data_IF_910109894371
#
_entry.id   IF_910109894371
#
_cell.length_a   1.000
_cell.length_b   1.000
_cell.length_c   1.000
_cell.angle_alpha   90.00
_cell.angle_beta   90.00
_cell.angle_gamma   90.00
#
_symmetry.space_group_name_H-M   'P 1'
#
loop_
_entity.id
_entity.type
_entity.pdbx_description
1 polymer ?
#
# COMPACT_ATOMS: atom_id res chain seq x y z
N UNK A 1 -18.91 123.53 41.89
CA UNK A 1 -18.75 123.79 43.31
C UNK A 1 -20.60 124.55 43.57
N UNK A 2 -21.31 124.10 44.26
CA UNK A 2 -22.64 124.53 44.45
C UNK A 2 -22.85 125.73 45.08
N UNK A 3 -23.60 126.55 44.79
CA UNK A 3 -23.88 127.96 45.77
C UNK A 3 -24.36 127.66 47.05
N UNK A 4 -24.23 128.50 48.44
CA UNK A 4 -24.03 128.05 49.17
C UNK A 4 -25.60 128.12 49.42
N UNK A 5 -26.73 128.45 49.11
CA UNK A 5 -28.05 128.64 48.94
C UNK A 5 -28.47 126.94 48.19
N UNK A 6 -27.82 126.81 47.22
CA UNK A 6 -28.38 125.11 46.71
C UNK A 6 -27.61 124.53 47.31
N UNK A 7 -26.58 124.46 48.31
CA UNK A 7 -26.31 122.96 49.32
C UNK A 7 -27.23 123.11 49.99
N UNK A 8 -27.80 124.54 50.86
CA UNK A 8 -28.75 124.14 52.04
C UNK A 8 -30.39 123.49 51.34
N UNK A 9 -30.76 123.90 49.78
CA UNK A 9 -31.75 123.13 49.62
C UNK A 9 -31.84 122.08 49.49
N UNK A 10 -30.26 121.59 48.50
CA UNK A 10 -30.00 120.04 48.56
C UNK A 10 -30.04 119.16 49.59
N UNK A 11 -29.59 119.67 50.60
CA UNK A 11 -29.37 119.07 51.93
C UNK A 11 -30.89 118.63 52.43
N UNK A 12 -32.10 120.10 52.47
CA UNK A 12 -33.33 120.00 52.93
C UNK A 12 -34.18 118.93 52.10
N UNK A 13 -34.05 118.71 50.91
CA UNK A 13 -34.58 118.39 49.93
C UNK A 13 -34.18 116.42 50.02
N UNK A 14 -33.01 116.43 50.50
CA UNK A 14 -31.87 115.17 50.91
C UNK A 14 -32.49 114.68 51.93
N UNK A 15 -32.45 115.51 52.58
CA UNK A 15 -33.27 114.88 53.93
C UNK A 15 -34.73 114.51 54.35
N UNK A 16 -35.46 115.39 53.34
CA UNK A 16 -36.68 114.94 53.59
C UNK A 16 -36.92 113.53 52.86
N UNK A 17 -35.86 113.23 51.57
CA UNK A 17 -36.14 112.19 51.25
C UNK A 17 -35.44 110.77 51.57
N UNK A 18 -34.75 111.05 52.49
CA UNK A 18 -34.01 110.09 53.07
C UNK A 18 -35.02 109.76 54.50
N UNK A 19 -35.80 110.84 55.05
CA UNK A 19 -37.01 110.69 55.75
C UNK A 19 -38.53 109.82 55.18
N UNK A 20 -38.63 110.49 53.70
CA UNK A 20 -39.56 109.59 53.20
C UNK A 20 -39.30 108.20 52.80
N UNK A 21 -38.08 107.48 52.50
CA UNK A 21 -37.37 106.20 52.33
C UNK A 21 -37.21 105.51 53.60
N UNK A 22 -37.29 105.95 54.85
CA UNK A 22 -37.41 105.49 55.99
C UNK A 22 -38.65 105.59 56.68
N UNK A 23 -39.12 105.87 56.22
CA UNK A 23 -40.51 105.82 56.63
C UNK A 23 -41.31 104.65 56.19
N UNK A 24 -41.68 104.61 54.61
CA UNK A 24 -41.65 103.67 53.90
C UNK A 24 -40.92 102.12 54.42
N UNK A 25 -40.16 102.26 54.78
CA UNK A 25 -39.47 101.21 55.21
C UNK A 25 -39.63 100.63 56.87
N UNK A 26 -40.38 101.17 57.31
CA UNK A 26 -40.75 101.30 59.14
C UNK A 26 -41.99 100.08 59.11
N UNK A 27 -42.63 99.91 57.77
CA UNK A 27 -43.34 98.71 58.09
C UNK A 27 -42.11 97.09 57.60
N UNK A 28 -41.75 96.69 59.00
CA UNK A 28 -40.53 95.45 58.75
C UNK A 28 -40.74 94.74 60.00
N UNK A 29 -40.92 93.02 60.07
CA UNK A 29 -40.06 92.58 60.54
C UNK A 29 -38.85 92.50 60.29
N UNK A 30 -37.92 92.69 61.14
CA UNK A 30 -36.11 92.76 60.39
C UNK A 30 -36.08 90.62 60.60
N UNK A 31 -35.42 90.85 59.22
CA UNK A 31 -34.80 90.07 58.74
C UNK A 31 -33.05 90.04 58.63
N UNK A 32 -32.66 88.93 59.81
CA UNK A 32 -31.25 89.69 59.85
C UNK A 32 -30.46 89.50 58.92
N UNK A 33 -29.52 90.34 59.43
CA UNK A 33 -28.28 90.55 58.45
C UNK A 33 -27.16 89.55 58.93
N UNK A 34 -27.24 88.51 58.02
CA UNK A 34 -26.11 87.38 58.76
C UNK A 34 -24.95 87.68 58.30
N UNK A 35 -24.18 88.16 58.81
CA UNK A 35 -22.41 88.48 57.81
C UNK A 35 -21.85 87.38 58.48
N UNK A 36 -22.39 86.18 58.18
CA UNK A 36 -21.16 84.99 58.71
C UNK A 36 -20.77 84.52 57.32
N UNK A 37 -19.59 84.42 57.17
CA UNK A 37 -18.50 84.14 56.09
C UNK A 37 -18.28 83.09 56.61
N UNK A 38 -18.95 81.62 55.83
CA UNK A 38 -18.42 80.25 56.29
C UNK A 38 -17.03 79.89 55.40
N UNK A 39 -16.27 79.10 55.40
CA UNK A 39 -15.55 78.67 54.23
C UNK A 39 -16.10 77.93 53.47
N UNK A 40 -15.25 77.93 52.38
CA UNK A 40 -16.47 77.44 51.04
C UNK A 40 -15.73 75.91 50.66
N UNK A 41 -15.10 75.06 51.58
CA UNK A 41 -15.20 73.53 51.33
C UNK A 41 -16.69 72.85 52.38
N UNK A 42 -17.50 73.56 52.57
CA UNK A 42 -18.59 73.21 53.05
C UNK A 42 -19.89 72.98 52.43
N UNK A 43 -19.64 73.56 51.64
CA UNK A 43 -21.11 73.55 50.41
C UNK A 43 -21.23 73.02 49.13
N UNK A 44 -20.40 71.48 49.18
CA UNK A 44 -20.18 71.03 47.66
C UNK A 44 -21.24 69.43 48.46
N UNK A 45 -21.38 69.52 49.54
CA UNK A 45 -21.90 68.05 49.87
C UNK A 45 -23.41 68.36 50.01
N UNK A 46 -24.48 68.17 49.05
CA UNK A 46 -25.59 67.69 49.32
C UNK A 46 -26.35 67.93 48.23
N UNK A 47 -26.74 67.25 47.36
CA UNK A 47 -27.89 66.91 46.26
C UNK A 47 -29.15 66.74 46.83
N UNK A 48 -29.94 67.31 45.38
CA UNK A 48 -31.09 67.43 45.84
C UNK A 48 -32.48 68.37 46.61
N UNK A 49 -33.42 68.94 45.63
CA UNK A 49 -34.46 69.67 45.88
C UNK A 49 -35.02 70.75 46.04
N UNK A 50 -35.05 71.41 45.12
CA UNK A 50 -35.74 72.79 45.26
C UNK A 50 -35.31 73.85 45.74
N UNK A 51 -34.23 74.19 45.32
CA UNK A 51 -33.69 75.78 45.94
C UNK A 51 -32.25 76.00 45.19
N UNK A 52 -32.78 77.02 44.16
CA UNK A 52 -31.71 78.05 43.79
C UNK A 52 -31.04 78.67 44.85
N UNK A 53 -29.52 78.19 44.98
CA UNK A 53 -28.97 78.90 46.06
C UNK A 53 -28.15 79.77 45.35
N UNK A 54 -28.22 80.87 45.31
CA UNK A 54 -27.34 82.55 44.53
C UNK A 54 -25.91 82.02 45.60
N UNK A 55 -25.03 81.47 44.84
CA UNK A 55 -23.55 81.38 45.15
C UNK A 55 -22.90 82.60 45.50
N UNK A 56 -23.19 83.59 45.35
CA UNK A 56 -23.04 85.08 45.57
C UNK A 56 -23.33 86.02 47.37
N UNK A 57 -24.21 85.47 48.09
CA UNK A 57 -25.37 85.96 48.51
C UNK A 57 -25.53 85.64 49.99
N UNK A 58 -25.49 84.22 50.05
CA UNK A 58 -25.83 83.17 51.04
C UNK A 58 -27.27 83.58 51.97
N UNK A 59 -28.01 83.51 50.84
CA UNK A 59 -29.32 83.57 51.25
C UNK A 59 -30.20 82.38 50.91
N UNK A 60 -31.37 82.12 51.55
CA UNK A 60 -32.04 81.16 51.14
C UNK A 60 -33.40 81.71 50.81
N UNK A 61 -33.36 81.61 49.35
CA UNK A 61 -34.43 82.52 48.18
C UNK A 61 -35.79 81.79 48.54
N UNK A 62 -37.00 82.36 48.69
CA UNK A 62 -38.58 81.91 49.09
C UNK A 62 -38.66 81.81 47.27
N UNK A 63 -39.80 80.69 47.31
CA UNK A 63 -40.29 80.48 45.74
C UNK A 63 -41.08 81.43 45.33
N UNK A 64 -41.53 82.04 45.82
CA UNK A 64 -42.73 83.07 45.72
C UNK A 64 -42.27 84.28 44.87
N UNK A 65 -42.45 84.43 44.28
CA UNK A 65 -42.03 85.81 43.14
C UNK A 65 -42.50 87.18 43.63
N UNK A 66 -43.20 87.03 44.60
CA UNK A 66 -43.91 88.47 45.26
C UNK A 66 -42.83 88.62 46.97
N UNK A 67 -42.56 87.36 47.74
CA UNK A 67 -41.22 87.98 48.48
C UNK A 67 -40.10 87.82 47.99
N UNK A 68 -39.46 87.48 46.77
CA UNK A 68 -38.47 88.04 45.91
C UNK A 68 -39.04 89.32 45.29
N UNK A 69 -39.82 89.70 45.01
CA UNK A 69 -39.81 91.34 45.04
C UNK A 69 -39.74 92.25 46.27
N UNK A 70 -40.30 91.53 47.06
CA UNK A 70 -40.47 92.35 48.36
C UNK A 70 -38.75 92.72 49.21
N UNK A 71 -38.09 91.29 49.25
CA UNK A 71 -37.45 91.48 49.36
C UNK A 71 -35.63 92.65 49.18
N UNK A 72 -35.74 92.50 47.31
CA UNK A 72 -35.32 93.17 46.59
C UNK A 72 -35.25 94.60 46.70
N UNK A 73 -36.77 95.51 46.50
CA UNK A 73 -37.29 96.65 46.63
C UNK A 73 -36.86 96.77 48.23
N UNK A 74 -36.65 96.33 49.24
CA UNK A 74 -36.52 96.68 50.53
C UNK A 74 -34.70 96.85 51.09
N UNK A 75 -34.11 95.89 49.91
CA UNK A 75 -32.15 96.34 49.81
C UNK A 75 -32.41 96.98 48.77
N UNK A 76 -33.14 97.19 48.23
CA UNK A 76 -32.79 98.36 47.10
C UNK A 76 -32.87 99.72 47.77
N UNK A 77 -34.05 99.69 48.43
CA UNK A 77 -34.51 101.17 49.26
C UNK A 77 -33.55 101.58 50.42
N UNK A 78 -33.06 100.23 51.02
CA UNK A 78 -31.69 100.23 52.27
C UNK A 78 -30.40 100.97 51.44
N UNK A 79 -30.21 100.80 50.71
CA UNK A 79 -29.08 100.78 49.56
C UNK A 79 -29.21 102.75 48.93
N UNK A 80 -30.41 102.83 48.72
CA UNK A 80 -30.94 104.15 48.70
C UNK A 80 -30.75 105.14 49.91
N UNK A 81 -31.21 104.45 50.53
CA UNK A 81 -30.83 105.47 51.86
C UNK A 81 -29.37 105.81 52.55
N UNK A 82 -28.74 104.52 52.41
CA UNK A 82 -27.30 104.45 52.37
C UNK A 82 -26.34 105.29 51.60
N UNK A 83 -26.26 105.70 50.08
CA UNK A 83 -25.75 106.30 49.20
C UNK A 83 -26.97 107.77 49.32
N UNK A 84 -27.55 108.09 49.46
CA UNK A 84 -28.36 109.65 49.85
C UNK A 84 -27.88 110.18 51.15
N UNK A 85 -27.61 109.53 52.20
CA UNK A 85 -26.83 109.42 53.69
C UNK A 85 -25.43 110.02 53.07
N UNK A 86 -24.71 109.60 52.40
CA UNK A 86 -23.19 109.46 51.98
C UNK A 86 -23.72 110.99 51.29
N UNK A 87 -23.99 110.61 50.73
CA UNK A 87 -24.01 112.23 49.53
C UNK A 87 -24.45 113.85 50.29
N UNK A 88 -25.26 113.32 51.34
CA UNK A 88 -26.01 114.57 52.53
C UNK A 88 -24.55 114.77 53.09
N UNK A 89 -23.90 113.54 53.55
CA UNK A 89 -22.84 114.03 54.83
C UNK A 89 -21.68 114.48 53.75
N UNK A 90 -21.38 114.00 52.51
CA UNK A 90 -20.21 114.67 51.25
C UNK A 90 -20.78 116.18 51.26
N UNK A 91 -22.10 116.69 50.89
CA UNK A 91 -22.37 117.66 50.46
C UNK A 91 -22.22 119.11 51.57
N UNK A 92 -22.39 118.28 53.02
CA UNK A 92 -22.20 119.18 54.27
C UNK A 92 -20.55 119.24 54.13
N UNK A 93 -19.63 118.50 54.06
CA UNK A 93 -18.37 118.28 54.91
C UNK A 93 -17.41 119.11 53.53
N UNK A 94 -17.96 118.67 52.29
CA UNK A 94 -16.71 119.17 51.20
C UNK A 94 -17.39 119.65 49.95
N UNK A 95 -18.77 119.93 49.96
CA UNK A 95 -19.52 120.54 49.34
C UNK A 95 -19.56 119.96 47.60
N UNK A 96 -18.90 119.12 46.91
CA UNK A 96 -19.06 118.04 46.01
C UNK A 96 -19.78 116.72 46.19
N UNK A 97 -20.28 115.97 45.21
CA UNK A 97 -20.84 115.14 45.29
C UNK A 97 -20.36 113.93 44.91
N UNK A 98 -19.07 112.94 45.13
CA UNK A 98 -18.10 112.06 45.10
C UNK A 98 -18.39 110.74 45.14
N UNK A 99 -19.47 110.36 46.18
CA UNK A 99 -19.71 108.95 46.99
C UNK A 99 -21.04 108.26 45.68
N UNK A 100 -21.63 109.15 45.08
CA UNK A 100 -22.84 109.01 43.75
C UNK A 100 -21.64 108.33 42.53
N UNK A 101 -20.49 109.21 42.57
CA UNK A 101 -19.78 108.67 40.70
C UNK A 101 -18.97 107.33 40.92
N UNK A 102 -18.55 107.14 42.65
CA UNK A 102 -17.75 105.68 42.94
C UNK A 102 -18.38 104.78 42.94
N UNK A 103 -19.97 105.09 43.84
CA UNK A 103 -21.02 103.91 44.08
C UNK A 103 -21.63 103.49 42.29
N UNK A 104 -21.92 104.53 41.11
CA UNK A 104 -21.88 104.59 40.01
C UNK A 104 -20.22 103.48 39.28
N UNK A 105 -19.82 103.97 39.30
CA UNK A 105 -18.37 103.15 38.66
C UNK A 105 -18.62 102.10 38.95
N UNK A 106 -18.48 101.77 40.51
CA UNK A 106 -18.66 100.47 40.97
C UNK A 106 -20.17 99.01 40.12
N UNK A 107 -21.15 99.86 40.27
CA UNK A 107 -22.69 99.51 40.05
C UNK A 107 -21.85 98.95 38.48
N UNK A 108 -21.86 99.66 37.75
CA UNK A 108 -21.30 99.71 36.34
C UNK A 108 -20.41 98.58 35.95
N UNK A 109 -19.65 98.60 37.03
CA UNK A 109 -18.17 97.50 36.64
C UNK A 109 -18.90 95.90 37.14
N UNK A 110 -19.86 96.02 38.34
CA UNK A 110 -20.54 94.83 38.30
C UNK A 110 -21.45 94.12 37.38
N UNK A 111 -22.33 95.24 36.68
CA UNK A 111 -23.39 94.97 35.71
C UNK A 111 -22.50 94.77 34.52
N UNK A 112 -21.40 95.15 34.76
CA UNK A 112 -20.64 94.66 33.32
C UNK A 112 -19.85 93.40 33.11
N UNK A 113 -19.64 92.99 34.09
CA UNK A 113 -19.03 91.49 34.93
C UNK A 113 -20.34 90.80 34.54
N UNK A 114 -21.79 91.05 34.98
CA UNK A 114 -22.85 90.35 34.90
C UNK A 114 -22.76 90.07 33.72
N UNK A 115 -23.15 90.98 32.61
CA UNK A 115 -22.96 90.68 31.12
C UNK A 115 -22.50 89.71 30.66
N UNK A 116 -20.95 90.00 31.06
CA UNK A 116 -20.59 88.87 30.55
C UNK A 116 -20.29 87.66 30.75
N UNK A 117 -20.61 87.73 32.27
CA UNK A 117 -20.91 86.10 32.40
C UNK A 117 -22.14 85.33 31.97
N UNK A 118 -22.62 86.52 31.84
CA UNK A 118 -24.51 85.96 31.13
C UNK A 118 -24.52 85.40 30.01
N UNK A 119 -23.40 85.73 29.17
CA UNK A 119 -22.92 85.96 27.56
C UNK A 119 -22.42 84.11 27.66
N UNK A 120 -21.28 84.07 28.65
CA UNK A 120 -20.62 83.22 28.45
C UNK A 120 -21.07 81.92 29.39
N UNK A 121 -22.42 82.25 29.94
CA UNK A 121 -23.07 81.12 30.12
C UNK A 121 -24.02 80.65 28.92
N UNK A 122 -24.95 81.78 28.23
CA UNK A 122 -25.30 81.20 27.09
C UNK A 122 -24.44 80.51 25.72
N UNK A 123 -22.95 81.23 25.63
CA UNK A 123 -22.51 80.33 24.75
C UNK A 123 -22.30 78.85 25.41
N UNK A 124 -21.89 78.75 26.63
CA UNK A 124 -21.17 77.49 26.90
C UNK A 124 -22.87 75.99 26.67
N UNK A 125 -24.44 76.92 27.17
CA UNK A 125 -25.11 76.26 26.68
C UNK A 125 -25.11 75.78 25.35
N UNK A 126 -25.18 76.89 24.27
CA UNK A 126 -25.41 76.06 23.19
C UNK A 126 -24.12 74.98 22.81
N UNK A 127 -23.14 75.60 22.95
CA UNK A 127 -21.74 74.45 22.70
C UNK A 127 -22.14 73.06 23.54
N UNK A 128 -23.05 73.06 24.55
CA UNK A 128 -22.93 71.86 25.31
C UNK A 128 -24.37 71.56 24.66
N UNK A 129 -25.02 71.73 24.22
CA UNK A 129 -26.73 71.17 22.90
C UNK A 129 -25.60 70.52 21.50
N UNK A 130 -24.69 71.24 21.22
CA UNK A 130 -24.04 71.15 19.87
C UNK A 130 -22.97 69.73 20.31
N UNK A 131 -22.56 69.25 21.15
CA UNK A 131 -21.59 68.51 21.70
C UNK A 131 -22.92 67.58 21.88
N UNK A 132 -23.49 67.43 22.81
CA UNK A 132 -25.09 66.28 23.41
C UNK A 132 -25.31 65.62 21.69
N UNK A 133 -25.81 66.49 20.59
CA UNK A 133 -26.05 66.28 19.50
C UNK A 133 -25.24 65.20 18.52
N UNK A 134 -23.52 65.94 18.79
CA UNK A 134 -22.88 64.93 18.13
C UNK A 134 -22.80 63.92 18.93
N UNK A 135 -22.68 63.50 19.72
CA UNK A 135 -22.54 62.51 20.78
C UNK A 135 -23.73 61.41 20.67
N UNK A 136 -24.95 61.86 19.97
CA UNK A 136 -25.54 60.91 19.98
C UNK A 136 -25.59 60.52 18.47
N UNK A 137 -25.21 61.21 17.76
CA UNK A 137 -24.72 61.05 16.07
C UNK A 137 -23.69 60.16 16.28
N UNK A 138 -23.21 59.76 17.14
CA UNK A 138 -21.60 59.27 16.92
C UNK A 138 -22.31 57.73 17.68
N UNK A 139 -22.98 58.01 18.46
CA UNK A 139 -24.05 56.63 19.45
C UNK A 139 -24.93 56.20 18.07
N UNK A 140 -25.30 56.62 17.19
CA UNK A 140 -26.16 56.08 16.34
C UNK A 140 -25.17 55.37 15.28
N UNK A 141 -24.45 56.21 14.89
CA UNK A 141 -23.38 55.71 13.84
C UNK A 141 -22.77 54.51 14.37
N UNK A 142 -22.16 54.54 15.98
CA UNK A 142 -21.34 53.29 15.97
C UNK A 142 -22.03 52.15 16.51
N UNK A 143 -23.42 52.30 16.61
CA UNK A 143 -24.37 51.10 16.69
C UNK A 143 -24.87 50.38 15.37
N UNK A 144 -25.12 51.64 14.48
CA UNK A 144 -25.29 51.47 13.08
C UNK A 144 -23.84 50.15 12.31
N UNK A 145 -23.03 50.52 12.88
CA UNK A 145 -21.98 50.13 11.91
C UNK A 145 -21.24 48.82 12.61
N UNK A 146 -22.00 48.84 13.90
CA UNK A 146 -21.52 47.80 14.56
C UNK A 146 -22.42 46.33 14.34
N UNK A 147 -23.75 46.80 14.33
CA UNK A 147 -24.83 45.79 13.75
C UNK A 147 -25.05 45.47 12.24
N UNK A 148 -24.48 46.18 11.44
CA UNK A 148 -23.92 45.92 10.12
C UNK A 148 -22.21 45.16 10.42
N UNK A 149 -21.66 45.03 10.98
CA UNK A 149 -20.35 44.07 11.03
C UNK A 149 -21.10 42.74 11.81
N UNK A 150 -22.07 42.83 12.64
CA UNK A 150 -22.60 41.93 13.65
C UNK A 150 -23.26 40.84 12.55
N UNK A 151 -24.10 41.26 11.45
CA UNK A 151 -24.57 40.94 10.01
C UNK A 151 -23.90 39.95 9.42
N UNK A 152 -22.31 40.77 8.66
CA UNK A 152 -20.90 40.48 8.22
C UNK A 152 -20.65 39.09 8.56
N UNK A 153 -20.54 39.44 10.18
CA UNK A 153 -19.72 38.35 10.73
C UNK A 153 -21.04 36.47 10.51
N UNK A 154 -22.07 36.76 11.15
CA UNK A 154 -23.14 35.72 10.98
C UNK A 154 -23.08 35.31 9.69
N UNK A 155 -23.05 36.22 8.14
CA UNK A 155 -23.27 35.56 7.13
C UNK A 155 -21.39 34.76 6.84
N UNK A 156 -20.84 35.23 7.07
CA UNK A 156 -19.27 34.46 7.33
C UNK A 156 -19.20 33.35 7.70
N UNK A 157 -20.01 32.74 9.36
CA UNK A 157 -20.11 31.95 10.16
C UNK A 157 -21.04 30.74 9.65
N UNK A 158 -21.66 31.27 8.99
CA UNK A 158 -22.87 30.40 8.30
C UNK A 158 -21.86 29.95 6.62
N UNK A 159 -21.05 31.10 5.78
CA UNK A 159 -20.47 29.86 5.32
C UNK A 159 -19.59 29.12 5.22
N UNK A 160 -18.91 29.25 6.41
CA UNK A 160 -17.69 28.68 7.35
C UNK A 160 -18.14 27.11 7.58
N UNK A 161 -19.70 27.17 8.25
CA UNK A 161 -19.93 25.71 8.37
C UNK A 161 -20.76 25.30 7.40
N UNK A 162 -20.93 25.57 6.24
CA UNK A 162 -21.44 25.41 5.12
C UNK A 162 -20.07 24.46 4.26
N UNK A 163 -18.85 25.22 4.73
CA UNK A 163 -17.74 24.48 4.07
C UNK A 163 -17.28 23.62 4.85
N UNK A 164 -17.14 23.62 5.87
CA UNK A 164 -17.07 22.40 6.60
C UNK A 164 -18.24 21.53 6.55
N UNK A 165 -19.01 21.33 6.35
CA UNK A 165 -20.17 20.32 5.83
C UNK A 165 -19.98 19.67 4.68
N UNK A 166 -19.60 20.18 3.80
CA UNK A 166 -19.04 20.18 2.25
C UNK A 166 -17.63 19.27 2.66
N UNK A 167 -16.98 20.14 2.67
CA UNK A 167 -15.57 19.46 3.20
C UNK A 167 -15.69 18.23 4.46
N UNK A 168 -16.75 18.09 5.25
CA UNK A 168 -16.64 16.36 5.56
C UNK A 168 -17.55 15.55 5.25
N UNK A 169 -18.29 16.02 4.27
CA UNK A 169 -19.64 14.75 3.20
C UNK A 169 -18.45 14.75 2.42
N UNK A 170 -17.35 15.29 1.68
CA UNK A 170 -16.28 15.03 0.56
C UNK A 170 -15.68 13.88 0.97
N UNK A 171 -15.19 14.30 2.30
CA UNK A 171 -14.09 13.33 2.85
C UNK A 171 -14.36 12.05 3.67
N UNK A 172 -15.79 11.82 3.64
CA UNK A 172 -16.39 10.42 4.14
C UNK A 172 -17.25 10.03 2.92
N UNK A 173 -17.17 10.29 1.60
CA UNK A 173 -17.71 9.80 0.32
C UNK A 173 -16.00 9.19 -0.25
N UNK A 174 -15.08 10.05 -0.24
CA UNK A 174 -13.96 9.81 -0.74
C UNK A 174 -13.17 8.48 0.10
N UNK A 175 -13.92 8.40 1.75
CA UNK A 175 -12.79 7.42 2.22
C UNK A 175 -14.19 6.32 1.71
N UNK A 176 -15.31 6.32 2.01
CA UNK A 176 -15.87 5.23 1.70
C UNK A 176 -15.84 4.42 -0.08
N UNK A 177 -15.87 5.62 -1.10
CA UNK A 177 -15.61 5.33 -2.27
C UNK A 177 -13.79 4.67 -2.63
N UNK A 178 -13.07 5.10 -1.36
CA UNK A 178 -11.95 4.22 -1.74
C UNK A 178 -11.56 2.83 -1.02
N UNK A 179 -12.44 2.60 -0.09
CA UNK A 179 -13.03 1.31 0.74
C UNK A 179 -13.65 0.45 0.17
N UNK A 180 -14.46 1.00 -0.96
CA UNK A 180 -15.02 0.35 -1.74
C UNK A 180 -14.12 -0.14 -2.71
N UNK A 181 -13.31 0.12 -3.73
CA UNK A 181 -12.76 0.05 -4.21
C UNK A 181 -11.84 -0.83 -3.79
N UNK A 182 -11.02 -0.59 -2.53
CA UNK A 182 -9.83 -1.32 -1.81
C UNK A 182 -10.67 -3.03 -1.98
N UNK A 183 -11.66 -3.05 -1.14
CA UNK A 183 -12.49 -4.14 -1.02
C UNK A 183 -12.75 -5.06 -2.27
N UNK A 184 -13.06 -4.47 -3.47
CA UNK A 184 -13.52 -5.00 -5.16
C UNK A 184 -11.76 -5.50 -5.60
N UNK A 185 -10.93 -4.41 -5.65
CA UNK A 185 -9.42 -5.24 -6.09
C UNK A 185 -9.03 -6.27 -5.20
N UNK A 186 -9.29 -6.09 -3.97
CA UNK A 186 -9.08 -7.40 -2.88
C UNK A 186 -9.57 -8.74 -3.16
N UNK A 187 -11.03 -8.77 -3.77
CA UNK A 187 -12.08 -9.80 -3.79
C UNK A 187 -11.74 -10.24 -5.60
N UNK A 188 -11.48 -9.32 -6.07
CA UNK A 188 -10.67 -9.76 -7.95
C UNK A 188 -9.32 -10.79 -7.81
N UNK A 189 -8.41 -9.85 -7.08
CA UNK A 189 -6.80 -10.72 -6.30
C UNK A 189 -7.58 -11.95 -6.04
N UNK A 190 -8.04 -12.09 -4.61
CA UNK A 190 -8.45 -13.12 -4.16
C UNK A 190 -9.05 -14.06 -4.89
N UNK A 191 -9.88 -14.01 -5.87
CA UNK A 191 -10.74 -14.73 -6.79
C UNK A 191 -9.34 -15.32 -7.89
N UNK A 192 -8.54 -14.55 -8.78
CA UNK A 192 -7.64 -14.69 -9.26
C UNK A 192 -6.52 -15.81 -8.92
N UNK A 193 -6.22 -15.34 -7.54
CA UNK A 193 -5.10 -16.64 -6.98
C UNK A 193 -5.64 -17.58 -6.19
N UNK A 194 -7.28 -17.65 -6.20
CA UNK A 194 -7.83 -18.97 -6.34
C UNK A 194 -7.85 -19.57 -7.93
N UNK A 195 -8.38 -19.03 -8.46
CA UNK A 195 -8.26 -19.80 -10.17
C UNK A 195 -6.56 -20.42 -9.96
N UNK A 196 -5.65 -19.69 -10.39
CA UNK A 196 -4.13 -20.01 -9.95
C UNK A 196 -3.84 -21.11 -9.09
N UNK A 197 -4.23 -20.93 -8.00
CA UNK A 197 -3.98 -21.99 -6.89
C UNK A 197 -4.78 -23.54 -7.68
N UNK A 198 -5.95 -23.50 -7.83
CA UNK A 198 -6.76 -24.02 -8.86
C UNK A 198 -6.02 -24.84 -10.14
N UNK A 199 -5.19 -24.33 -10.42
CA UNK A 199 -4.70 -24.57 -11.99
C UNK A 199 -2.99 -25.43 -11.54
N UNK A 200 -2.81 -24.74 -10.39
CA UNK A 200 -1.48 -25.46 -9.95
C UNK A 200 -1.91 -26.67 -9.75
N UNK A 201 -2.71 -26.86 -8.59
CA UNK A 201 -3.08 -28.20 -7.91
C UNK A 201 -3.52 -28.90 -9.04
N UNK A 202 -3.80 -28.87 -10.06
CA UNK A 202 -4.39 -29.60 -11.00
C UNK A 202 -3.17 -30.19 -12.18
N UNK A 203 -2.37 -29.24 -12.15
CA UNK A 203 -1.32 -29.75 -12.98
C UNK A 203 -0.43 -30.47 -12.20
N UNK A 204 -0.16 -30.24 -10.54
CA UNK A 204 0.82 -31.22 -10.10
C UNK A 204 0.43 -32.46 -9.99
N UNK A 205 -1.15 -32.73 -10.14
CA UNK A 205 -2.26 -33.88 -9.76
C UNK A 205 -1.92 -34.65 -11.12
N UNK A 206 -1.74 -33.72 -12.55
CA UNK A 206 -1.17 -34.82 -13.86
C UNK A 206 0.09 -35.14 -13.29
N UNK A 207 0.65 -34.14 -13.15
CA UNK A 207 2.89 -34.52 -13.09
C UNK A 207 2.94 -35.84 -11.93
N UNK A 208 1.75 -36.07 -11.28
CA UNK A 208 1.86 -37.18 -9.78
C UNK A 208 0.87 -38.69 -10.82
N UNK A 209 0.46 -37.97 -11.41
CA UNK A 209 -0.09 -39.53 -12.38
C UNK A 209 0.51 -39.51 -13.40
N UNK A 210 1.19 -38.68 -14.28
CA UNK A 210 2.19 -39.09 -15.46
C UNK A 210 3.23 -39.87 -15.00
N UNK A 211 4.14 -39.33 -13.50
CA UNK A 211 5.25 -39.77 -12.80
C UNK A 211 4.58 -41.47 -12.92
N UNK A 212 3.43 -41.90 -12.05
CA UNK A 212 3.26 -43.14 -11.69
C UNK A 212 3.29 -43.90 -13.05
N UNK A 213 2.45 -43.53 -14.05
CA UNK A 213 2.51 -44.43 -15.24
C UNK A 213 4.27 -44.35 -15.61
N UNK A 214 4.38 -43.28 -16.02
CA UNK A 214 6.15 -43.78 -16.04
C UNK A 214 6.85 -44.92 -15.10
N UNK A 215 6.54 -44.89 -14.24
CA UNK A 215 7.12 -45.86 -12.84
C UNK A 215 6.30 -47.20 -13.42
N UNK A 216 5.67 -47.15 -13.91
CA UNK A 216 4.67 -48.80 -14.46
C UNK A 216 4.96 -49.33 -15.49
N UNK A 217 6.04 -48.24 -16.61
CA UNK A 217 5.81 -48.94 -17.62
C UNK A 217 7.47 -48.98 -17.57
N UNK A 218 8.34 -48.36 -16.59
CA UNK A 218 9.47 -48.94 -16.41
C UNK A 218 9.97 -49.88 -15.95
N UNK A 219 8.81 -50.53 -14.88
CA UNK A 219 8.83 -51.48 -14.62
C UNK A 219 8.65 -52.72 -14.90
N UNK A 220 7.79 -52.46 -15.98
CA UNK A 220 7.16 -53.58 -17.11
C UNK A 220 7.95 -53.68 -17.96
N UNK A 221 8.97 -52.57 -18.92
CA UNK A 221 10.14 -52.59 -19.58
C UNK A 221 11.05 -53.47 -18.98
N UNK A 222 11.64 -53.11 -17.62
CA UNK A 222 12.65 -54.00 -16.74
C UNK A 222 11.93 -55.46 -16.72
N UNK A 223 11.06 -55.92 -16.45
CA UNK A 223 10.19 -57.25 -16.28
C UNK A 223 10.46 -57.79 -17.73
N UNK A 224 10.05 -56.85 -18.92
CA UNK A 224 10.06 -57.78 -20.26
C UNK A 224 11.52 -58.13 -20.78
N UNK A 225 12.49 -56.84 -20.25
CA UNK A 225 14.00 -57.06 -20.74
C UNK A 225 14.07 -58.08 -20.03
N UNK A 226 14.32 -58.68 -18.93
CA UNK A 226 14.53 -59.54 -17.94
C UNK A 226 13.96 -61.18 -18.25
N UNK A 227 13.03 -61.27 -19.31
CA UNK A 227 11.98 -62.52 -19.80
C UNK A 227 12.93 -62.44 -20.88
N UNK A 228 12.96 -61.51 -21.93
CA UNK A 228 14.00 -61.86 -23.42
C UNK A 228 15.38 -62.26 -22.50
N UNK A 229 15.77 -61.50 -21.52
CA UNK A 229 17.15 -62.34 -20.83
C UNK A 229 17.18 -63.76 -20.90
N UNK A 230 16.76 -64.11 -20.40
CA UNK A 230 16.29 -65.39 -19.83
C UNK A 230 15.92 -66.42 -20.71
N UNK A 231 15.06 -65.82 -21.81
CA UNK A 231 14.70 -66.63 -23.14
C UNK A 231 15.83 -66.74 -24.10
N UNK A 232 16.92 -65.76 -24.03
CA UNK A 232 17.72 -65.78 -24.75
C UNK A 232 19.30 -66.62 -23.81
N UNK A 233 18.98 -66.88 -22.58
CA UNK A 233 19.82 -67.64 -22.13
C UNK A 233 19.57 -69.13 -22.43
N UNK A 234 17.97 -69.52 -22.58
CA UNK A 234 18.15 -70.68 -22.81
C UNK A 234 17.93 -71.64 -23.78
N UNK A 235 17.46 -70.61 -25.03
CA UNK A 235 18.44 -71.09 -26.20
C UNK A 235 19.45 -71.06 -26.80
N UNK A 236 20.30 -70.21 -25.80
CA UNK A 236 21.98 -70.28 -25.75
C UNK A 236 21.64 -71.62 -25.19
N UNK A 237 21.95 -72.26 -24.08
CA UNK A 237 21.91 -73.06 -23.42
C UNK A 237 21.31 -74.21 -24.08
N UNK A 238 20.37 -74.19 -24.62
CA UNK A 238 19.72 -75.60 -25.54
C UNK A 238 21.24 -75.57 -26.63
N UNK A 239 21.08 -74.37 -27.47
CA UNK A 239 22.12 -74.32 -28.31
C UNK A 239 23.38 -75.36 -27.99
N UNK A 240 23.95 -74.78 -27.56
CA UNK A 240 25.34 -75.41 -26.53
C UNK A 240 25.29 -76.92 -26.33
N UNK A 241 24.14 -77.23 -25.79
CA UNK A 241 24.08 -78.55 -26.16
C UNK A 241 24.06 -79.46 -27.40
N UNK A 242 23.06 -78.99 -27.92
CA UNK A 242 23.15 -79.16 -28.96
C UNK A 242 24.33 -79.72 -30.28
N UNK A 243 24.59 -78.64 -29.87
CA UNK A 243 26.31 -78.34 -31.34
C UNK A 243 27.01 -79.40 -30.17
N UNK A 244 27.52 -79.38 -28.87
CA UNK A 244 28.36 -80.28 -27.96
C UNK A 244 27.50 -81.65 -27.98
N UNK A 245 26.39 -82.47 -28.66
CA UNK A 245 25.99 -83.34 -29.10
C UNK A 245 26.18 -83.83 -30.75
N UNK A 246 26.01 -82.84 -31.63
CA UNK A 246 26.50 -83.05 -32.81
C UNK A 246 28.13 -83.34 -32.93
N UNK A 247 29.26 -82.07 -32.42
CA UNK A 247 30.40 -82.58 -31.80
C UNK A 247 30.86 -83.90 -31.51
N UNK A 248 30.09 -84.65 -30.37
CA UNK A 248 30.42 -85.84 -30.21
C UNK A 248 30.15 -86.98 -31.27
N UNK A 249 28.75 -87.00 -31.99
CA UNK A 249 28.60 -87.61 -33.40
C UNK A 249 29.15 -87.22 -33.79
N UNK A 250 29.69 -86.42 -34.36
CA UNK A 250 30.81 -85.86 -35.55
C UNK A 250 32.20 -86.94 -35.23
N UNK A 251 33.00 -87.46 -33.72
CA UNK A 251 33.92 -87.60 -33.18
C UNK A 251 33.28 -89.22 -33.33
N UNK A 252 32.27 -89.52 -32.97
CA UNK A 252 32.01 -91.22 -33.01
C UNK A 252 32.32 -91.45 -34.10
N UNK A 253 31.58 -90.93 -35.22
CA UNK A 253 31.36 -91.35 -36.99
C UNK A 253 32.87 -91.19 -37.41
N UNK A 254 33.55 -89.95 -37.14
CA UNK A 254 34.96 -90.55 -37.60
C UNK A 254 35.80 -91.41 -36.75
N UNK A 255 35.60 -92.02 -35.38
CA UNK A 255 36.23 -92.53 -35.26
C UNK A 255 35.64 -94.21 -35.46
N UNK A 256 34.57 -94.39 -36.13
CA UNK A 256 33.93 -94.95 -36.90
C UNK A 256 34.40 -95.11 -38.23
N UNK A 257 34.85 -94.42 -38.41
CA UNK A 257 35.38 -94.13 -40.20
C UNK A 257 36.98 -94.85 -40.14
N UNK A 258 37.60 -94.20 -38.97
CA UNK A 258 39.29 -94.44 -38.82
C UNK A 258 39.02 -96.18 -38.25
N UNK A 259 38.07 -96.95 -37.44
CA UNK A 259 38.09 -98.44 -37.00
C UNK A 259 37.57 -99.03 -39.01
N UNK A 260 36.89 -98.27 -39.61
CA UNK A 260 36.53 -99.10 -41.06
C UNK A 260 37.31 -99.18 -42.14
N UNK A 261 38.20 -97.90 -41.91
CA UNK A 261 39.44 -97.73 -42.61
C UNK A 261 40.55 -98.65 -42.34
N UNK A 262 40.85 -99.35 -41.29
CA UNK A 262 41.72 -99.87 -40.42
C UNK A 262 41.28 -101.50 -40.38
N UNK A 263 40.28 -101.80 -40.61
CA UNK A 263 39.31 -103.20 -40.79
C UNK A 263 39.52 -103.31 -42.62
N UNK A 264 39.24 -102.31 -43.15
CA UNK A 264 39.39 -102.41 -44.86
C UNK A 264 40.72 -102.49 -45.04
N UNK A 265 41.88 -101.90 -44.81
CA UNK A 265 43.47 -102.46 -44.76
C UNK A 265 43.74 -103.80 -44.39
N UNK A 266 42.95 -104.11 -42.94
CA UNK A 266 43.63 -105.34 -42.66
C UNK A 266 42.88 -106.86 -43.32
N UNK A 267 41.63 -106.28 -44.26
CA UNK A 267 41.25 -107.08 -44.95
C UNK A 267 41.85 -107.63 -46.79
N UNK A 268 42.28 -106.19 -47.01
CA UNK A 268 42.79 -106.08 -48.16
C UNK A 268 43.83 -107.03 -48.20
N UNK A 269 44.93 -106.55 -47.03
CA UNK A 269 46.32 -107.57 -46.75
C UNK A 269 45.72 -109.07 -46.59
N UNK A 270 44.94 -109.38 -46.14
CA UNK A 270 44.79 -110.79 -45.89
C UNK A 270 44.16 -110.97 -47.31
N UNK A 271 43.16 -110.69 -48.07
CA UNK A 271 42.70 -110.71 -49.58
C UNK A 271 43.73 -110.89 -50.23
N UNK A 272 44.96 -110.19 -50.52
CA UNK A 272 46.31 -109.90 -51.23
C UNK A 272 46.94 -111.53 -50.41
N UNK A 273 47.44 -111.43 -49.19
CA UNK A 273 48.29 -112.87 -48.81
C UNK A 273 47.02 -114.20 -49.22
N UNK A 274 45.78 -114.48 -49.47
CA UNK A 274 45.11 -115.25 -49.84
C UNK A 274 45.33 -115.46 -51.40
N UNK A 275 45.58 -114.40 -52.19
CA UNK A 275 45.36 -114.64 -53.44
C UNK A 275 47.09 -115.05 -53.62
N UNK A 276 48.02 -114.90 -53.14
CA UNK A 276 49.37 -115.11 -53.16
C UNK A 276 49.47 -116.31 -52.98
N UNK A 277 48.83 -117.03 -51.99
CA UNK A 277 48.50 -118.79 -51.63
C UNK A 277 48.02 -119.10 -52.70
N UNK A 278 47.18 -118.56 -53.24
CA UNK A 278 46.33 -118.90 -54.42
C UNK A 278 47.18 -119.19 -55.61
N UNK A 279 48.12 -118.23 -55.96
CA UNK A 279 48.50 -118.30 -56.81
C UNK A 279 50.09 -119.55 -56.91
N UNK A 280 50.65 -119.16 -55.52
CA UNK A 280 51.63 -120.42 -55.37
C UNK A 280 50.85 -121.59 -55.40
N UNK A 281 49.58 -121.97 -54.97
CA UNK A 281 49.23 -123.35 -55.31
C UNK A 281 48.45 -124.06 -56.76
N UNK A 282 47.99 -122.52 -57.36
CA UNK A 282 48.06 -122.50 -58.86
C UNK A 282 49.43 -123.38 -59.87
N UNK A 283 50.58 -123.06 -59.41
CA UNK A 283 51.92 -122.81 -59.78
C UNK A 283 51.94 -124.29 -59.24
N UNK A 284 52.05 -124.95 -58.25
CA UNK A 284 52.36 -126.14 -57.54
C UNK A 284 51.64 -127.40 -58.50
N UNK A 285 50.28 -126.69 -58.75
CA UNK A 285 49.46 -127.51 -59.53
C UNK A 285 49.76 -127.97 -61.05
N UNK A 286 50.08 -126.94 -61.72
CA UNK A 286 50.44 -126.58 -63.03
C UNK A 286 52.13 -127.78 -62.88
N UNK A 287 52.92 -127.10 -62.04
CA UNK A 287 54.06 -128.35 -61.64
C UNK A 287 54.01 -129.54 -61.90
N UNK A 288 52.48 -130.05 -60.78
CA UNK A 288 52.20 -131.33 -60.60
C UNK A 288 51.59 -132.05 -61.89
N UNK A 289 50.72 -131.35 -62.86
CA UNK A 289 50.43 -131.72 -64.22
C UNK A 289 51.42 -131.95 -64.97
N UNK A 290 52.47 -130.72 -65.18
CA UNK A 290 53.78 -130.83 -65.96
C UNK A 290 54.23 -132.02 -66.02
N UNK A 291 54.37 -132.59 -64.75
CA UNK A 291 55.23 -133.86 -63.87
C UNK A 291 54.44 -135.00 -64.50
N UNK A 292 53.30 -134.96 -64.20
CA UNK A 292 52.38 -136.13 -64.99
C UNK A 292 52.29 -136.40 -66.36
N UNK A 293 52.20 -135.30 -67.27
CA UNK A 293 52.46 -135.23 -68.39
C UNK A 293 53.70 -136.09 -69.10
N UNK A 294 54.68 -135.81 -68.51
CA UNK A 294 55.82 -136.33 -68.98
C UNK A 294 55.94 -137.84 -68.46
N UNK A 295 54.87 -138.13 -67.48
CA UNK A 295 54.71 -139.57 -67.08
C UNK A 295 54.35 -140.48 -68.23
N UNK A 296 52.96 -139.89 -68.60
CA UNK A 296 52.48 -140.69 -69.20
C UNK A 296 53.14 -140.68 -71.03
N UNK A 297 53.82 -139.31 -71.32
CA UNK A 297 54.68 -139.77 -72.21
C UNK A 297 55.74 -140.77 -72.19
N UNK A 298 56.36 -140.85 -71.16
CA UNK A 298 57.58 -141.60 -71.28
C UNK A 298 56.65 -143.25 -71.52
N UNK A 299 55.20 -143.56 -70.86
CA UNK A 299 55.03 -144.60 -70.66
C UNK A 299 54.40 -144.97 -72.25
N UNK A 300 53.88 -143.73 -73.06
CA UNK A 300 53.37 -144.20 -74.38
C UNK A 300 54.72 -144.45 -75.30
N UNK A 301 55.66 -144.05 -74.81
CA UNK A 301 56.70 -144.05 -75.64
C UNK A 301 57.74 -145.64 -75.53
N UNK A 302 57.69 -145.94 -74.27
CA UNK A 302 57.37 -147.64 -73.91
C UNK A 302 56.31 -148.70 -74.26
N UNK A 303 55.38 -148.00 -74.80
CA UNK A 303 54.88 -149.08 -75.44
C UNK A 303 54.72 -149.12 -76.51
N UNK A 304 55.29 -148.17 -77.56
CA UNK A 304 55.62 -147.86 -78.73
C UNK A 304 57.10 -148.49 -78.94
N UNK A 305 58.07 -148.83 -78.14
CA UNK A 305 59.05 -149.16 -78.45
C UNK A 305 58.66 -150.95 -78.09
N UNK A 306 58.11 -151.15 -76.93
CA UNK A 306 57.61 -152.78 -76.48
C UNK A 306 56.59 -153.40 -77.76
N UNK A 307 55.92 -152.55 -78.61
CA UNK A 307 55.31 -152.90 -79.67
C UNK A 307 56.15 -153.07 -81.21
N UNK A 308 56.84 -152.19 -81.20
CA UNK A 308 58.07 -151.96 -82.31
C UNK A 308 58.57 -153.37 -82.59
N UNK A 309 59.53 -153.91 -80.86
CA UNK A 309 59.98 -154.56 -80.38
C UNK A 309 59.51 -156.43 -81.01
N UNK A 310 58.20 -156.47 -80.30
CA UNK A 310 57.04 -157.19 -81.03
C UNK A 310 57.14 -158.03 -82.33
N UNK A 311 56.99 -156.83 -83.28
CA UNK A 311 56.76 -156.42 -84.78
C UNK A 311 58.26 -157.25 -85.25
N UNK A 312 59.22 -156.73 -84.78
CA UNK A 312 60.39 -157.51 -85.79
C UNK A 312 60.60 -158.64 -85.26
N UNK A 313 60.33 -159.23 -84.18
CA UNK A 313 60.20 -160.60 -83.78
C UNK A 313 59.59 -161.60 -84.85
N UNK A 314 58.48 -161.14 -84.68
CA UNK A 314 57.44 -161.82 -85.96
C UNK A 314 58.48 -161.75 -87.42
N UNK A 315 58.69 -160.94 -87.73
CA UNK A 315 59.22 -160.35 -89.01
C UNK A 315 60.19 -161.21 -89.47
N UNK A 316 61.16 -161.31 -88.90
CA UNK A 316 62.65 -161.89 -89.00
C UNK A 316 63.06 -163.23 -88.35
N UNK A 317 61.63 -163.78 -88.30
CA UNK A 317 61.75 -165.54 -87.71
C UNK A 317 62.60 -165.88 -86.57
N UNK A 318 63.25 -164.74 -85.66
CA UNK A 318 63.59 -165.54 -84.58
C UNK A 318 63.21 -165.81 -83.06
N UNK A 319 63.71 -167.21 -82.96
CA UNK A 319 63.26 -167.91 -81.26
C UNK A 319 62.11 -168.91 -82.18
N UNK A 320 60.77 -169.36 -81.04
CA UNK A 320 60.31 -169.95 -81.27
C UNK A 320 59.16 -170.14 -82.16
N UNK A 321 59.60 -169.10 -83.19
CA UNK A 321 58.60 -169.10 -84.61
C UNK A 321 59.32 -170.06 -85.30
N UNK A 322 60.38 -170.71 -85.63
CA UNK A 322 61.27 -171.15 -86.65
C UNK A 322 60.73 -172.63 -86.35
N UNK A 323 60.20 -172.90 -85.65
CA UNK A 323 59.97 -174.31 -85.35
C UNK A 323 58.31 -174.74 -85.94
N UNK A 324 57.28 -173.49 -86.63
CA UNK A 324 56.37 -174.11 -87.14
C UNK A 324 56.34 -174.12 -88.55
N UNK A 325 56.86 -173.73 -89.26
CA UNK A 325 56.74 -174.25 -90.75
C UNK A 325 57.47 -175.79 -91.03
N UNK A 326 57.92 -176.72 -90.28
CA UNK A 326 58.33 -177.60 -90.48
C UNK A 326 57.51 -178.93 -90.49
N UNK A 327 56.49 -178.44 -89.50
CA UNK A 327 55.43 -179.44 -88.90
C UNK A 327 54.32 -179.40 -89.58
N UNK A 328 53.85 -178.56 -90.70
CA UNK A 328 52.65 -177.97 -91.15
C UNK A 328 52.77 -178.89 -92.82
N UNK A 329 53.53 -179.48 -93.04
CA UNK A 329 54.06 -180.09 -94.29
C UNK A 329 53.80 -181.93 -94.94
N UNK A 330 53.50 -182.04 -93.41
CA UNK A 330 53.43 -183.93 -93.14
C UNK A 330 52.21 -184.04 -91.95
N UNK A 331 51.20 -183.76 -92.83
CA UNK A 331 49.59 -184.21 -91.95
C UNK A 331 48.29 -183.36 -92.74
N UNK A 332 47.73 -184.48 -93.45
CA UNK A 332 47.07 -185.33 -92.85
C UNK A 332 46.18 -184.33 -91.29
#
# INVERSE_FOLDING_TARGET
RFSPFERCLMISVLEECINKLVILGANRKQYASNSNFLSAGVRLANKHVNMVYDLFRHIVIPRSKEKLREIKFQRERELIVKVLSLIRSELIEMGEINAIYAYLTVENHCRLEYISIADRHRKNVCRLDEIKLLSEKIREDTAHTANSQEIEIEEKQRELDLFKKLAITQMMYNYRWQSARYDQNKALIERQSRKLQEEITNVDNKSIMEDRVHKEILKYLAISTKQIEEDIKYWNDLYKKDIGRMEMNIMNIEGNIEDATLNLDLTERATQAEEEHLKVLKEEKEERDALLAIERLREECAIKIQAWWRGNMVRWEFGRYAEMTIHLARRN
#
